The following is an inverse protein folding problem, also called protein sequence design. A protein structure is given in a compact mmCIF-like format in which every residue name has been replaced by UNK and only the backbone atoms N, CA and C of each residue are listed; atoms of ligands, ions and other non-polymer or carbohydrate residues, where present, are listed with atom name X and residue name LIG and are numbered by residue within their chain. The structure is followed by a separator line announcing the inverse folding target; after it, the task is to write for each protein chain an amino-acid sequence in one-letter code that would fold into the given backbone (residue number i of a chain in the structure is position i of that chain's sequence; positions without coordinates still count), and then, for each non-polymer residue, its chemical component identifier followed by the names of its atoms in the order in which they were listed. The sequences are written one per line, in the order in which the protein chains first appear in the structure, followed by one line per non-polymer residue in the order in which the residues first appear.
data_IF_113160433329
#
_entry.id   IF_113160433329
#
_cell.length_a   1.000
_cell.length_b   1.000
_cell.length_c   1.000
_cell.angle_alpha   90.00
_cell.angle_beta   90.00
_cell.angle_gamma   90.00
#
_symmetry.space_group_name_H-M   'P 1'
#
loop_
_entity.id
_entity.type
_entity.pdbx_description
1 polymer ?
#
# COMPACT_ATOMS: atom_id res chain seq x y z
N UNK A 1 0.14 9.26 -11.01
CA UNK A 1 -1.25 8.46 -10.36
C UNK A 1 -1.70 7.23 -9.48
N UNK A 2 -0.71 6.01 -9.05
CA UNK A 2 -0.96 5.11 -8.52
C UNK A 2 -0.72 5.74 -7.16
N UNK A 3 0.71 6.53 -7.02
CA UNK A 3 0.46 7.32 -5.11
C UNK A 3 -0.51 7.88 -4.46
N UNK A 4 -1.28 8.81 -5.54
CA UNK A 4 -2.29 9.56 -5.12
C UNK A 4 -3.54 8.89 -4.96
N UNK A 5 -4.00 7.44 -5.98
CA UNK A 5 -4.98 6.98 -5.08
C UNK A 5 -4.28 6.01 -4.17
N UNK A 6 -3.77 5.33 -4.32
CA UNK A 6 -2.98 5.02 -2.72
C UNK A 6 -3.08 5.43 -1.57
N UNK A 7 -2.84 7.10 -1.52
CA UNK A 7 -2.98 7.65 -0.44
C UNK A 7 -4.76 7.91 0.13
N UNK A 8 -5.13 8.27 -0.88
CA UNK A 8 -6.87 7.98 -0.84
C UNK A 8 -7.47 7.38 -0.11
N UNK A 9 -7.10 6.08 -0.72
CA UNK A 9 -7.48 4.85 -0.17
C UNK A 9 -7.20 4.38 1.30
N UNK A 10 -6.01 5.06 1.66
CA UNK A 10 -5.46 5.00 2.68
C UNK A 10 -6.12 5.87 3.52
N UNK A 11 -5.91 6.86 3.55
CA UNK A 11 -7.32 8.28 4.40
C UNK A 11 -8.55 7.86 4.83
N UNK A 12 -9.07 7.32 3.70
CA UNK A 12 -10.34 6.69 3.81
C UNK A 12 -10.24 5.32 4.82
N UNK A 13 -9.38 4.63 4.75
CA UNK A 13 -9.47 3.51 5.88
C UNK A 13 -9.05 3.63 6.98
N UNK A 14 -7.97 4.87 7.25
CA UNK A 14 -8.04 5.79 8.60
C UNK A 14 -8.82 6.52 8.93
N UNK A 15 -10.37 6.76 8.09
CA UNK A 15 -11.09 7.43 8.78
C UNK A 15 -12.15 6.58 9.45
N UNK A 16 -12.63 5.57 8.86
CA UNK A 16 -12.97 4.47 9.43
C UNK A 16 -13.14 3.50 10.89
N UNK A 17 -11.86 3.31 10.36
CA UNK A 17 -10.71 3.10 11.43
C UNK A 17 -10.87 3.96 13.08
N UNK A 18 -10.81 5.14 12.45
CA UNK A 18 -10.83 6.35 13.63
C UNK A 18 -12.22 5.97 14.69
N UNK A 19 -13.29 5.85 14.12
CA UNK A 19 -14.65 5.63 14.74
C UNK A 19 -14.63 4.25 15.13
N UNK A 20 -13.94 3.29 14.94
CA UNK A 20 -14.44 1.76 15.20
C UNK A 20 -13.05 1.13 15.90
N UNK A 21 -11.94 1.37 15.72
CA UNK A 21 -11.03 0.44 16.49
C UNK A 21 -9.81 1.54 16.16
N UNK A 22 -9.11 2.30 17.43
CA UNK A 22 -8.20 3.09 17.38
C UNK A 22 -6.89 1.91 17.49
N UNK A 23 -6.53 1.08 17.75
CA UNK A 23 -5.41 -0.03 17.43
C UNK A 23 -5.35 -0.65 16.28
N UNK A 24 -6.54 -0.63 15.88
CA UNK A 24 -6.46 -1.34 14.10
C UNK A 24 -6.09 0.04 13.41
N UNK A 25 -6.23 0.93 13.71
CA UNK A 25 -5.44 2.28 12.77
C UNK A 25 -4.20 2.40 12.99
N UNK A 26 -3.61 2.02 14.32
CA UNK A 26 -2.26 2.04 14.79
C UNK A 26 -1.45 0.55 13.71
N UNK A 27 -1.94 -0.43 13.68
CA UNK A 27 -1.03 -1.65 12.69
C UNK A 27 -1.84 -1.36 11.17
N UNK A 28 -2.60 -0.69 10.88
CA UNK A 28 -2.20 0.19 9.12
C UNK A 28 -1.43 0.84 9.10
N UNK A 29 -1.03 2.03 9.85
CA UNK A 29 -0.18 2.59 9.85
C UNK A 29 1.16 1.80 9.99
N UNK A 30 1.11 1.15 10.80
CA UNK A 30 2.60 0.37 11.33
C UNK A 30 2.78 -0.67 9.55
N UNK A 31 1.85 -1.23 9.82
CA UNK A 31 2.05 -2.54 8.01
C UNK A 31 1.89 -1.32 6.71
N UNK A 32 1.64 -0.04 6.50
CA UNK A 32 2.05 0.44 5.76
C UNK A 32 3.38 1.47 5.40
N UNK A 33 4.11 1.80 6.71
CA UNK A 33 5.64 1.62 7.00
C UNK A 33 6.37 0.55 6.22
N UNK A 34 6.10 -0.22 6.89
CA UNK A 34 6.94 -1.92 6.48
C UNK A 34 6.50 -2.08 5.23
N UNK A 35 5.03 -1.66 4.39
CA UNK A 35 5.28 -1.73 3.22
C UNK A 35 6.10 -1.35 2.16
N UNK A 36 6.12 0.13 2.81
CA UNK A 36 7.55 1.11 1.94
C UNK A 36 8.60 1.14 2.12
N UNK A 37 9.23 0.64 3.27
CA UNK A 37 10.37 -0.09 3.27
C UNK A 37 10.74 -1.20 2.70
N UNK A 38 9.99 -2.46 2.25
CA UNK A 38 9.87 -3.10 1.51
C UNK A 38 9.90 -3.37 0.53
N UNK A 39 8.70 -2.44 -0.08
CA UNK A 39 8.87 -2.04 -1.74
C UNK A 39 10.29 -1.54 -2.28
N UNK A 40 10.50 -0.36 -1.30
CA UNK A 40 11.92 0.23 -1.84
C UNK A 40 12.84 -1.08 -1.79
N UNK A 41 13.49 -1.57 -1.05
CA UNK A 41 14.65 -2.70 -1.02
C UNK A 41 14.16 -3.91 -2.64
N UNK A 42 12.88 -4.07 -2.58
CA UNK A 42 12.30 -5.30 -3.39
C UNK A 42 12.91 -4.24 -4.93
N UNK A 43 12.73 -2.90 -4.94
CA UNK A 43 12.74 -2.28 -6.47
C UNK A 43 14.49 -1.92 -6.11
N UNK A 44 14.70 -1.76 -5.28
CA UNK A 44 16.53 -1.38 -5.27
C UNK A 44 17.06 -3.26 -5.76
N UNK A 45 16.70 -4.28 -5.27
CA UNK A 45 16.67 -5.80 -5.92
C UNK A 45 16.53 -5.54 -7.30
N UNK A 46 15.33 -5.48 -7.83
CA UNK A 46 14.88 -5.69 -8.82
C UNK A 46 15.98 -4.78 -9.86
N UNK A 47 16.43 -3.78 -9.79
CA UNK A 47 16.84 -3.24 -10.50
C UNK A 47 18.59 -3.46 -10.24
N UNK A 48 18.74 -4.55 -9.71
CA UNK A 48 20.20 -4.25 -9.46
C UNK A 48 21.45 -5.07 -10.67
N UNK A 49 20.69 -5.42 -11.28
CA UNK A 49 21.02 -6.16 -13.15
C UNK A 49 21.47 -4.97 -13.67
N UNK A 50 20.87 -3.75 -13.51
CA UNK A 50 22.00 -2.59 -14.40
C UNK A 50 21.97 -1.42 -13.45
N UNK A 51 22.41 -1.97 -12.25
CA UNK A 51 23.06 -0.59 -11.32
C UNK A 51 24.20 0.19 -11.75
N UNK A 52 24.39 1.44 -11.82
CA UNK A 52 24.97 2.58 -12.28
C UNK A 52 24.67 2.78 -14.08
N UNK A 53 23.88 1.96 -14.22
CA UNK A 53 23.65 2.20 -16.27
C UNK A 53 22.82 2.86 -16.03
N UNK A 54 22.48 3.77 -17.04
CA UNK A 54 21.31 4.55 -17.44
C UNK A 54 20.02 4.59 -17.35
N UNK A 55 19.91 2.85 -17.40
CA UNK A 55 18.32 2.27 -17.09
C UNK A 55 17.74 2.11 -16.23
N UNK A 56 19.06 2.33 -14.73
CA UNK A 56 18.67 2.12 -13.76
C UNK A 56 17.48 2.69 -13.19
N UNK A 57 17.39 4.54 -13.25
CA UNK A 57 15.67 4.88 -12.83
C UNK A 57 14.74 4.66 -13.20
N UNK A 58 14.95 3.66 -14.94
CA UNK A 58 13.46 3.64 -15.40
C UNK A 58 13.25 1.95 -14.74
N UNK A 59 13.96 1.32 -14.70
CA UNK A 59 13.90 0.36 -13.97
C UNK A 59 13.24 -0.44 -12.78
N UNK A 60 13.48 0.72 -11.70
CA UNK A 60 13.54 1.26 -10.40
C UNK A 60 12.26 1.81 -10.31
N UNK A 61 12.21 2.61 -11.31
CA UNK A 61 10.61 3.72 -11.10
C UNK A 61 9.06 3.01 -11.83
N UNK A 62 9.42 1.85 -12.87
CA UNK A 62 8.46 1.16 -13.18
C UNK A 62 8.34 -0.15 -12.07
N UNK A 63 9.44 -0.64 -11.19
CA UNK A 63 8.89 -1.52 -10.13
C UNK A 63 8.44 -0.94 -9.09
N UNK A 64 8.39 0.39 -8.53
CA UNK A 64 7.76 0.96 -7.54
C UNK A 64 6.69 1.44 -8.19
N UNK A 65 6.14 1.33 -9.15
CA UNK A 65 4.69 1.85 -9.92
C UNK A 65 3.77 0.69 -9.61
N UNK A 66 4.53 -0.79 -10.40
CA UNK A 66 3.76 -1.86 -10.30
C UNK A 66 3.47 -2.48 -8.71
N UNK A 67 4.47 -2.30 -7.82
CA UNK A 67 3.83 -2.37 -6.55
C UNK A 67 2.87 -1.24 -5.61
N UNK A 68 2.73 -0.17 -6.31
CA UNK A 68 1.79 0.83 -5.63
C UNK A 68 0.76 0.34 -6.50
N UNK A 69 0.54 0.02 -7.25
CA UNK A 69 -1.07 -0.49 -8.04
C UNK A 69 -1.50 -2.23 -7.59
N UNK A 70 -1.03 -2.60 -7.49
CA UNK A 70 -0.90 -3.71 -6.37
C UNK A 70 -1.27 -3.79 -5.33
N UNK A 71 -0.94 -2.73 -4.33
CA UNK A 71 -0.88 -2.19 -2.86
C UNK A 71 -2.04 -1.60 -3.54
N UNK A 72 -3.26 -0.85 -4.51
CA UNK A 72 -4.18 -0.23 -4.75
C UNK A 72 -4.98 -1.25 -4.18
N UNK A 73 -4.90 -2.02 -5.00
CA UNK A 73 -6.03 -3.40 -5.20
C UNK A 73 -5.98 -4.15 -4.19
N UNK A 74 -4.91 -4.59 -3.26
CA UNK A 74 -5.26 -5.12 -1.82
C UNK A 74 -6.47 -3.96 -0.96
N UNK A 75 -5.91 -2.40 -0.63
CA UNK A 75 -6.72 -1.59 -0.10
C UNK A 75 -8.46 -1.84 -0.59
N UNK A 76 -8.61 -1.62 -2.31
CA UNK A 76 -9.86 -1.49 -2.53
C UNK A 76 -10.49 -2.56 -1.74
N UNK A 77 -9.70 -4.00 -1.68
CA UNK A 77 -10.51 -5.19 -1.34
C UNK A 77 -11.02 -5.38 0.24
N UNK A 78 -9.77 -4.50 0.95
CA UNK A 78 -10.45 -3.77 2.50
C UNK A 78 -11.65 -3.40 2.40
N UNK A 79 -11.96 -2.34 1.49
CA UNK A 79 -12.70 -1.38 1.72
C UNK A 79 -13.83 -1.78 1.47
N UNK A 80 -14.06 -2.78 0.18
CA UNK A 80 -14.95 -3.42 -0.53
C UNK A 80 -16.20 -4.13 0.54
N UNK A 81 -15.57 -4.43 1.71
CA UNK A 81 -16.19 -5.04 2.76
C UNK A 81 -17.61 -4.80 3.34
N UNK A 82 -18.27 -5.48 4.01
CA UNK A 82 -19.95 -5.68 4.40
C UNK A 82 -19.36 -5.71 5.80
N UNK A 83 -20.61 -5.27 6.31
CA UNK A 83 -20.65 -5.32 7.75
C UNK A 83 -20.92 -6.65 8.09
N UNK A 84 -20.18 -6.73 9.76
CA UNK A 84 -19.90 -8.34 9.98
C UNK A 84 -18.92 -9.29 9.33
N UNK A 85 -18.22 -9.00 8.44
CA UNK A 85 -16.91 -9.48 7.64
C UNK A 85 -16.17 -9.49 8.34
N UNK A 86 -15.58 -10.66 9.26
CA UNK A 86 -14.69 -11.28 9.86
C UNK A 86 -13.32 -11.59 9.00
N UNK A 87 -13.42 -11.56 7.76
CA UNK A 87 -12.00 -11.88 7.14
C UNK A 87 -11.35 -10.11 6.54
N UNK A 88 -11.62 -9.10 6.86
CA UNK A 88 -12.03 -7.89 6.95
C UNK A 88 -11.32 -7.09 7.97
N UNK A 89 -9.98 -6.33 7.87
CA UNK A 89 -9.18 -5.50 8.45
C UNK A 89 -10.03 -4.33 8.71
N UNK A 90 -10.67 -3.30 7.84
CA UNK A 90 -11.66 -2.39 7.93
C UNK A 90 -13.40 -2.41 7.88
N UNK A 91 -13.86 -2.07 8.96
CA UNK A 91 -15.19 -1.85 9.18
C UNK A 91 -15.87 -1.69 7.86
N UNK A 92 -17.18 -2.34 7.04
CA UNK A 92 -18.29 -1.60 6.33
C UNK A 92 -18.50 -0.35 6.37
N UNK A 93 -18.47 0.58 5.31
CA UNK A 93 -18.99 1.64 5.34
C UNK A 93 -20.56 2.19 5.78
#
# INVERSE_FOLDING_TARGET
AADKELNALYQQMTARLKSSSPDSRKLLVSAQRSWIAFRDAECKFSASAVEGGSVYPLIYSNCITDLTKARVETFKNYLKCQEGDLSCPVPGA
#
